data_IF_983328425515
#
_entry.id   IF_983328425515
#
_cell.length_a   1.000
_cell.length_b   1.000
_cell.length_c   1.000
_cell.angle_alpha   90.00
_cell.angle_beta   90.00
_cell.angle_gamma   90.00
#
_symmetry.space_group_name_H-M   'P 1'
#
loop_
_entity.id
_entity.type
_entity.pdbx_description
1 polymer ?
#
# COMPACT_ATOMS: atom_id res chain seq x y z
N UNK A 1 11.74 -29.84 1.74
CA UNK A 1 12.78 -28.67 2.19
C UNK A 1 12.22 -27.42 2.97
N UNK A 2 12.36 -27.58 4.06
CA UNK A 2 11.77 -26.40 4.89
C UNK A 2 12.78 -25.36 4.86
N UNK A 3 12.83 -24.38 3.36
CA UNK A 3 13.88 -23.59 3.41
C UNK A 3 13.43 -22.60 4.17
N UNK A 4 14.20 -22.37 5.32
CA UNK A 4 14.04 -20.79 6.76
C UNK A 4 13.98 -19.83 5.96
N UNK A 5 12.49 -19.02 6.10
CA UNK A 5 12.08 -18.01 5.37
C UNK A 5 13.33 -16.89 6.06
N UNK A 6 13.95 -16.31 4.62
CA UNK A 6 14.72 -15.09 4.96
C UNK A 6 13.73 -13.91 5.39
N UNK A 7 14.35 -13.51 6.54
CA UNK A 7 14.26 -12.11 7.14
C UNK A 7 13.63 -11.22 5.69
N UNK A 8 12.63 -10.73 5.41
CA UNK A 8 11.98 -9.76 4.76
C UNK A 8 12.58 -8.14 5.04
N UNK A 9 13.58 -7.38 4.30
CA UNK A 9 14.07 -5.91 4.30
C UNK A 9 12.89 -5.03 4.03
N UNK A 10 13.00 -4.61 4.68
CA UNK A 10 11.69 -3.28 4.89
C UNK A 10 11.87 -2.11 4.65
N UNK A 11 11.88 -0.98 4.44
CA UNK A 11 12.30 0.76 4.80
C UNK A 11 11.21 1.44 5.19
N UNK A 12 10.85 2.19 5.84
CA UNK A 12 9.96 3.44 6.57
C UNK A 12 10.86 4.77 6.09
N UNK A 13 9.69 5.49 5.73
CA UNK A 13 10.44 6.97 5.16
C UNK A 13 9.22 8.16 5.78
N UNK A 14 9.08 9.29 5.92
CA UNK A 14 8.62 9.98 6.09
C UNK A 14 8.63 11.31 5.25
N UNK A 15 8.46 11.61 4.44
CA UNK A 15 8.54 12.27 2.99
C UNK A 15 7.68 13.26 3.32
N UNK A 16 8.39 14.83 3.52
CA UNK A 16 7.91 16.25 3.96
C UNK A 16 8.07 16.85 2.64
N UNK A 17 8.52 16.39 1.32
CA UNK A 17 8.96 17.42 0.10
C UNK A 17 7.33 17.34 -0.82
N UNK A 18 6.56 15.88 -0.60
CA UNK A 18 5.73 15.98 -1.72
C UNK A 18 4.18 16.36 -1.38
N UNK A 19 4.20 17.31 -0.85
CA UNK A 19 3.25 18.43 -0.54
C UNK A 19 3.21 19.06 -1.93
N UNK A 20 3.65 18.77 -3.48
CA UNK A 20 3.96 19.64 -4.33
C UNK A 20 2.90 19.39 -5.30
N UNK A 21 2.29 17.86 -5.30
CA UNK A 21 1.52 17.33 -6.55
C UNK A 21 0.04 17.55 -6.02
N UNK A 22 -0.11 19.11 -5.69
CA UNK A 22 -1.10 19.81 -6.37
C UNK A 22 -1.58 20.23 -7.06
N UNK A 23 -2.56 20.13 -8.20
CA UNK A 23 -3.01 20.08 -9.65
C UNK A 23 -2.26 21.47 -10.10
N UNK A 24 -2.25 21.59 -10.88
CA UNK A 24 -1.42 22.63 -11.49
C UNK A 24 -2.74 24.16 -11.65
N UNK A 25 -3.86 23.90 -10.53
CA UNK A 25 -4.83 24.42 -10.42
C UNK A 25 -5.29 24.38 -8.90
N UNK A 26 -4.78 24.40 -7.96
CA UNK A 26 -5.29 24.17 -6.54
C UNK A 26 -4.26 25.15 -5.93
N UNK A 27 -4.71 25.59 -5.24
CA UNK A 27 -3.73 26.66 -4.40
C UNK A 27 -3.48 26.53 -3.22
N UNK A 28 -4.00 25.37 -2.62
CA UNK A 28 -4.00 25.30 -0.95
C UNK A 28 -3.23 24.09 -0.69
N UNK A 29 -1.77 23.97 -1.11
CA UNK A 29 -0.87 23.27 -0.63
C UNK A 29 -0.44 22.68 1.31
N UNK A 30 -1.41 21.78 1.57
CA UNK A 30 -1.18 21.38 2.68
C UNK A 30 -0.34 20.52 2.86
N UNK A 31 0.84 20.84 3.29
CA UNK A 31 2.53 19.64 3.31
C UNK A 31 1.97 19.22 4.85
N UNK A 32 0.93 18.21 4.41
CA UNK A 32 1.04 16.89 5.74
C UNK A 32 2.46 16.18 5.05
N UNK A 33 3.15 15.98 6.38
CA UNK A 33 4.25 14.82 6.08
C UNK A 33 3.09 13.23 6.15
N UNK A 34 3.78 12.51 5.20
CA UNK A 34 3.47 11.12 5.01
C UNK A 34 4.43 9.92 4.72
N UNK A 35 3.70 9.47 5.88
CA UNK A 35 4.85 7.88 5.43
C UNK A 35 4.62 6.84 4.04
N UNK A 36 6.28 6.38 4.21
CA UNK A 36 6.61 5.92 2.56
C UNK A 36 7.02 4.75 3.35
N UNK A 37 6.53 3.50 2.45
CA UNK A 37 7.23 1.94 2.48
C UNK A 37 7.44 1.38 1.58
N UNK A 38 8.41 0.28 1.90
CA UNK A 38 9.34 -0.29 0.73
C UNK A 38 9.51 -1.68 1.60
N UNK A 39 8.77 -2.85 1.31
CA UNK A 39 9.27 -4.27 1.57
C UNK A 39 9.47 -5.18 0.63
N UNK A 40 10.79 -5.51 0.29
CA UNK A 40 11.28 -6.58 -0.57
C UNK A 40 10.97 -7.88 -0.87
N UNK A 41 9.06 -8.04 -0.88
CA UNK A 41 9.20 -9.29 -1.00
C UNK A 41 9.71 -10.42 -2.02
N UNK A 42 9.87 -11.67 -1.54
CA UNK A 42 10.34 -12.74 -2.30
C UNK A 42 9.44 -13.87 -3.17
N UNK A 43 9.83 -14.05 -3.71
CA UNK A 43 8.80 -14.96 -5.01
C UNK A 43 8.03 -14.21 -6.01
N UNK A 44 7.93 -13.12 -6.01
CA UNK A 44 6.66 -12.31 -6.46
C UNK A 44 6.58 -12.29 -7.91
N UNK A 45 7.98 -12.74 -8.96
CA UNK A 45 7.73 -13.05 -10.37
C UNK A 45 7.53 -14.78 -10.47
N UNK A 46 8.14 -14.91 -9.02
CA UNK A 46 7.42 -16.87 -9.24
C UNK A 46 6.13 -17.21 -9.06
N UNK A 47 5.86 -16.55 -8.11
CA UNK A 47 3.97 -16.82 -7.87
C UNK A 47 3.42 -16.16 -8.57
N UNK A 48 3.90 -14.77 -9.70
CA UNK A 48 2.91 -14.27 -10.33
C UNK A 48 2.91 -14.82 -11.79
N UNK A 49 3.86 -15.51 -12.23
CA UNK A 49 4.05 -16.03 -13.97
C UNK A 49 4.16 -14.77 -14.24
N UNK A 50 3.22 -15.18 -15.72
CA UNK A 50 3.08 -14.22 -16.92
C UNK A 50 1.72 -13.19 -16.17
N UNK A 51 1.12 -13.17 -15.07
CA UNK A 51 0.21 -12.84 -14.52
C UNK A 51 0.30 -11.02 -14.29
N UNK A 52 -0.13 -10.16 -14.60
CA UNK A 52 0.65 -8.54 -15.02
C UNK A 52 -0.81 -7.90 -14.86
N UNK A 53 -0.98 -6.64 -14.30
CA UNK A 53 -1.61 -5.59 -14.30
C UNK A 53 -1.41 -4.33 -15.08
N UNK A 54 -1.71 -4.18 -16.41
CA UNK A 54 -1.37 -3.33 -17.61
C UNK A 54 -2.41 -2.00 -16.98
N UNK A 55 -1.73 -0.72 -17.17
CA UNK A 55 -1.51 0.44 -16.52
C UNK A 55 -3.00 0.76 -18.05
N UNK A 56 -2.25 0.44 -19.27
CA UNK A 56 -3.68 0.62 -20.41
C UNK A 56 -5.21 0.35 -20.14
N UNK A 57 -5.11 -0.60 -19.30
CA UNK A 57 -6.78 -0.83 -18.96
C UNK A 57 -7.21 -0.09 -17.62
N UNK A 58 -7.06 1.23 -17.66
CA UNK A 58 -7.24 2.22 -16.70
C UNK A 58 -7.75 3.14 -17.29
N UNK A 59 -8.36 3.81 -16.65
CA UNK A 59 -8.39 5.59 -16.65
C UNK A 59 -6.95 6.41 -16.87
N UNK A 60 -6.08 5.72 -16.55
CA UNK A 60 -4.91 6.29 -17.60
C UNK A 60 -4.06 5.93 -19.00
N UNK A 61 -4.76 4.76 -19.22
CA UNK A 61 -4.62 4.84 -20.22
C UNK A 61 -3.91 5.37 -21.54
N UNK A 62 -4.15 6.76 -21.34
CA UNK A 62 -3.16 7.28 -22.48
C UNK A 62 -1.27 7.63 -22.12
N UNK A 63 -1.27 7.40 -20.89
CA UNK A 63 -0.32 8.03 -20.01
C UNK A 63 0.68 6.46 -20.26
N UNK A 64 -0.03 5.38 -21.08
CA UNK A 64 0.71 3.83 -21.40
C UNK A 64 0.33 3.41 -23.14
N UNK A 65 0.20 5.18 -23.40
CA UNK A 65 0.54 4.93 -25.37
C UNK A 65 2.02 5.24 -25.35
N UNK A 66 2.65 4.60 -26.56
CA UNK A 66 3.74 5.17 -27.32
C UNK A 66 4.03 6.11 -27.52
N UNK A 67 3.79 7.50 -27.20
CA UNK A 67 3.79 8.75 -27.14
C UNK A 67 4.54 9.24 -26.51
N UNK A 68 5.24 10.41 -27.37
CA UNK A 68 6.90 11.48 -26.96
C UNK A 68 5.88 11.87 -25.43
N UNK A 69 5.23 12.13 -25.29
CA UNK A 69 4.52 12.69 -24.24
C UNK A 69 4.14 11.68 -23.56
N UNK A 70 3.20 10.86 -23.35
CA UNK A 70 3.11 9.75 -22.42
C UNK A 70 4.50 8.96 -21.66
N UNK A 71 5.48 8.75 -23.01
CA UNK A 71 6.77 8.85 -22.17
C UNK A 71 7.69 9.81 -21.55
N UNK A 72 7.90 10.42 -21.79
CA UNK A 72 8.47 12.05 -20.80
C UNK A 72 7.38 12.25 -19.31
N UNK A 73 5.91 11.91 -19.46
CA UNK A 73 5.18 11.86 -17.83
C UNK A 73 5.77 10.57 -17.38
N UNK A 74 6.04 9.39 -17.75
CA UNK A 74 6.53 8.38 -17.14
C UNK A 74 7.75 8.60 -16.51
N UNK A 75 8.70 8.97 -17.44
CA UNK A 75 10.09 9.75 -16.74
C UNK A 75 10.28 10.24 -15.49
N UNK A 76 9.23 11.61 -15.15
CA UNK A 76 8.96 12.31 -14.24
C UNK A 76 8.59 11.55 -13.06
N UNK A 77 7.55 10.51 -13.39
CA UNK A 77 7.06 9.65 -12.37
C UNK A 77 8.21 8.64 -11.90
N UNK A 78 9.30 8.28 -12.40
CA UNK A 78 10.68 7.21 -12.40
C UNK A 78 11.63 8.11 -11.45
N UNK A 79 11.55 9.41 -11.89
CA UNK A 79 12.33 10.63 -10.70
C UNK A 79 11.48 10.47 -9.34
N UNK A 80 10.22 10.75 -9.23
CA UNK A 80 10.07 11.09 -8.23
C UNK A 80 9.51 9.41 -7.72
N UNK A 81 9.48 8.26 -7.82
CA UNK A 81 9.57 6.79 -7.14
C UNK A 81 11.25 7.19 -6.39
N UNK A 82 12.57 7.62 -7.79
CA UNK A 82 13.89 7.63 -6.91
C UNK A 82 13.99 8.45 -5.74
N UNK A 83 12.91 9.75 -5.51
CA UNK A 83 13.20 10.49 -4.70
C UNK A 83 12.53 10.22 -3.29
N UNK A 84 11.14 9.36 -3.60
CA UNK A 84 10.48 8.44 -2.59
C UNK A 84 11.18 7.66 -2.14
N UNK A 85 11.78 6.67 -2.56
CA UNK A 85 12.15 5.43 -2.23
C UNK A 85 13.89 5.65 -2.34
N UNK A 86 14.97 6.48 -2.33
CA UNK A 86 16.18 7.24 -2.41
C UNK A 86 16.56 5.85 -1.16
N UNK A 87 17.61 4.69 -1.55
CA UNK A 87 17.74 4.19 -0.60
C UNK A 87 19.13 5.11 -0.02
N UNK A 88 18.91 5.16 0.86
CA UNK A 88 19.99 5.88 1.94
C UNK A 88 20.12 4.27 2.96
N UNK A 89 21.51 4.13 2.69
CA UNK A 89 21.55 2.95 3.79
C UNK A 89 21.88 3.37 5.10
N UNK A 90 20.91 3.46 5.67
CA UNK A 90 20.68 4.40 7.34
C UNK A 90 21.12 2.84 8.37
N UNK A 91 21.59 3.22 9.61
CA UNK A 91 21.64 1.97 10.34
C UNK A 91 20.59 0.94 10.76
N UNK A 92 20.38 0.04 10.80
CA UNK A 92 19.80 -0.67 10.67
C UNK A 92 19.08 -0.88 12.12
N UNK A 93 17.63 -0.84 12.10
CA UNK A 93 17.41 -0.71 13.51
C UNK A 93 16.72 -2.30 14.39
N UNK A 94 17.33 -2.66 15.90
CA UNK A 94 17.57 -4.02 16.40
C UNK A 94 16.07 -4.43 16.30
N UNK A 95 14.71 -3.87 16.73
CA UNK A 95 13.61 -4.42 16.64
C UNK A 95 12.13 -3.59 16.73
N UNK A 96 11.21 -3.69 16.42
CA UNK A 96 10.09 -3.23 16.64
C UNK A 96 9.24 -3.51 17.60
N UNK A 97 9.80 -2.84 18.67
CA UNK A 97 8.59 -3.57 19.80
C UNK A 97 7.49 -3.15 19.88
N UNK A 98 6.57 -4.19 20.48
CA UNK A 98 4.79 -3.63 20.41
C UNK A 98 4.91 -2.42 21.29
N UNK A 99 3.91 -1.22 20.47
CA UNK A 99 3.71 -0.37 21.02
C UNK A 99 4.95 1.14 21.14
N UNK A 100 5.76 0.49 20.55
CA UNK A 100 7.13 1.64 19.92
C UNK A 100 6.64 2.23 18.67
N UNK A 101 6.76 3.73 18.69
CA UNK A 101 6.18 3.96 17.55
C UNK A 101 7.67 3.70 16.39
N UNK A 102 7.42 2.94 15.12
CA UNK A 102 8.20 2.96 14.10
C UNK A 102 9.16 4.24 13.92
N UNK A 103 10.02 4.48 13.72
CA UNK A 103 11.25 5.30 12.71
C UNK A 103 11.62 5.17 11.85
N UNK A 104 11.77 6.67 11.14
CA UNK A 104 12.33 6.03 9.93
C UNK A 104 13.81 5.72 9.65
N UNK A 105 14.29 4.13 9.39
CA UNK A 105 14.74 3.14 9.14
C UNK A 105 14.78 2.20 8.34
N UNK A 106 15.83 1.22 7.86
CA UNK A 106 15.32 0.49 7.34
C UNK A 106 15.31 -1.55 8.66
N UNK A 107 14.43 -1.81 8.43
CA UNK A 107 13.99 -2.99 8.91
C UNK A 107 14.01 -4.48 8.42
N UNK A 108 14.62 -5.77 8.85
CA UNK A 108 14.48 -7.05 8.98
C UNK A 108 13.37 -7.51 9.49
N UNK A 109 12.12 -8.11 8.51
CA UNK A 109 10.68 -8.12 9.10
C UNK A 109 11.05 -9.72 9.15
N UNK A 110 10.63 -10.36 10.34
CA UNK A 110 10.65 -11.64 10.33
C UNK A 110 9.45 -13.13 10.89
N UNK A 111 8.29 -11.78 11.00
CA UNK A 111 6.78 -12.28 10.89
C UNK A 111 5.81 -11.34 10.16
N UNK A 112 4.77 -11.83 10.25
CA UNK A 112 3.77 -10.84 10.19
C UNK A 112 3.40 -9.40 10.71
N UNK A 113 3.75 -9.97 12.04
CA UNK A 113 3.64 -9.09 13.42
C UNK A 113 4.72 -7.84 13.03
N UNK A 114 6.04 -8.33 12.96
CA UNK A 114 7.00 -7.14 12.49
C UNK A 114 6.51 -6.12 11.16
N UNK A 115 5.59 -6.45 10.39
CA UNK A 115 5.14 -5.94 9.16
C UNK A 115 3.87 -4.86 9.95
N UNK A 116 3.14 -5.76 10.71
CA UNK A 116 1.53 -5.06 11.39
C UNK A 116 2.36 -3.65 12.39
N UNK A 117 3.76 -3.82 13.27
CA UNK A 117 4.33 -2.78 13.59
C UNK A 117 5.33 -1.79 12.90
N UNK A 118 5.58 -2.01 11.79
CA UNK A 118 5.80 -1.03 11.17
C UNK A 118 5.26 -0.08 10.29
N UNK A 119 3.70 -0.83 10.55
CA UNK A 119 2.75 -0.06 9.93
C UNK A 119 1.69 0.73 11.06
N UNK A 120 2.49 0.29 12.50
CA UNK A 120 1.74 1.00 13.43
C UNK A 120 0.30 0.40 13.28
N UNK A 121 0.07 -0.89 13.10
CA UNK A 121 -1.42 -1.46 13.06
C UNK A 121 -2.42 -0.19 12.17
N UNK A 122 -2.11 -0.10 11.34
CA UNK A 122 -2.87 1.26 10.62
C UNK A 122 -3.05 2.37 11.00
N UNK A 123 -3.13 2.80 13.07
CA UNK A 123 -2.60 3.42 13.08
C UNK A 123 -2.18 4.99 13.32
N UNK A 124 -2.08 6.33 12.97
CA UNK A 124 -1.87 7.43 13.06
C UNK A 124 -2.14 8.41 13.61
N UNK A 125 -2.06 9.07 14.63
CA UNK A 125 -2.21 9.66 15.20
C UNK A 125 -4.26 9.35 15.91
N UNK A 126 -4.26 8.38 16.53
CA UNK A 126 -5.57 7.43 17.24
C UNK A 126 -6.56 7.31 15.90
N UNK A 127 -5.75 7.80 14.34
CA UNK A 127 -6.64 7.31 12.90
C UNK A 127 -6.48 6.41 12.68
N UNK A 128 -7.60 5.30 12.24
CA UNK A 128 -7.17 4.34 11.08
C UNK A 128 -6.42 4.68 9.67
N UNK A 129 -5.87 4.09 9.11
CA UNK A 129 -5.29 4.68 8.05
C UNK A 129 -5.60 3.80 6.52
N UNK A 130 -6.07 4.52 5.51
CA UNK A 130 -5.52 3.41 4.31
C UNK A 130 -4.40 4.04 3.42
N UNK A 131 -4.15 3.01 2.78
CA UNK A 131 -2.47 3.28 2.20
C UNK A 131 -2.65 2.76 0.61
N UNK A 132 -1.94 3.25 -0.69
CA UNK A 132 -2.03 3.34 -1.58
C UNK A 132 -0.86 2.37 -1.41
N UNK A 133 -0.85 1.42 -2.55
CA UNK A 133 0.00 -0.06 -2.96
C UNK A 133 0.06 -0.09 -4.54
N UNK A 134 1.67 -0.29 -4.62
CA UNK A 134 1.62 -1.24 -6.22
C UNK A 134 2.75 -2.37 -5.28
N UNK A 135 2.32 -3.48 -5.47
CA UNK A 135 3.34 -3.93 -6.11
C UNK A 135 3.64 -4.60 -7.06
N UNK A 136 4.59 -4.30 -7.15
CA UNK A 136 5.90 -5.30 -8.81
C UNK A 136 6.96 -6.30 -8.37
N UNK A 137 7.89 -6.80 -9.20
CA UNK A 137 8.77 -7.77 -9.00
C UNK A 137 9.66 -7.54 -8.12
N UNK A 138 9.99 -6.08 -7.46
CA UNK A 138 10.65 -6.07 -6.13
C UNK A 138 10.39 -6.24 -5.09
N UNK A 139 9.07 -5.66 -5.35
CA UNK A 139 8.34 -6.26 -3.97
C UNK A 139 6.91 -5.07 -3.76
N UNK A 140 6.94 -4.73 -2.45
CA UNK A 140 5.98 -4.00 -1.99
C UNK A 140 6.06 -2.52 -1.95
N UNK A 141 5.66 -1.57 -2.55
CA UNK A 141 5.76 -0.02 -2.32
C UNK A 141 4.53 0.38 -2.17
N UNK A 142 4.62 1.31 -0.87
CA UNK A 142 3.13 2.17 -0.38
C UNK A 142 3.17 3.10 0.44
N UNK A 143 2.26 3.86 0.34
CA UNK A 143 1.80 5.41 1.06
C UNK A 143 0.61 5.22 1.57
N UNK A 144 0.83 6.31 2.77
CA UNK A 144 -0.75 6.76 3.21
C UNK A 144 -1.74 7.80 2.19
N UNK A 145 -2.33 6.81 2.18
CA UNK A 145 -4.08 7.57 1.13
C UNK A 145 -4.42 8.76 1.74
N UNK A 146 -4.44 10.09 1.43
CA UNK A 146 -4.70 11.67 1.51
C UNK A 146 -5.79 11.85 1.18
N UNK A 147 -7.18 12.63 1.75
CA UNK A 147 -7.88 13.40 1.25
C UNK A 147 -8.27 14.24 0.25
N UNK A 148 -6.74 14.38 -0.27
CA UNK A 148 -6.60 14.96 -1.08
C UNK A 148 -7.25 15.39 -2.48
N UNK A 149 -8.22 15.43 -2.49
CA UNK A 149 -9.27 15.22 -4.36
C UNK A 149 -8.78 14.13 -4.58
N UNK A 150 -9.54 12.71 -4.81
CA UNK A 150 -9.80 12.02 -6.25
C UNK A 150 -8.76 11.86 -7.71
N UNK A 151 -8.45 12.33 -7.74
CA UNK A 151 -7.05 12.88 -8.63
C UNK A 151 -5.67 12.00 -8.53
N UNK A 152 -5.73 12.64 -6.75
CA UNK A 152 -4.09 12.09 -6.49
C UNK A 152 -3.86 10.59 -6.19
N UNK A 153 -4.81 9.21 -6.29
CA UNK A 153 -4.54 7.96 -5.79
C UNK A 153 -4.25 7.20 -6.78
N UNK A 154 -4.28 7.49 -8.73
CA UNK A 154 -4.17 7.40 -9.24
C UNK A 154 -2.77 7.66 -9.64
N UNK A 155 -2.16 9.28 -9.63
CA UNK A 155 -0.86 9.33 -9.53
C UNK A 155 -0.09 8.52 -8.58
N UNK A 156 -0.15 7.79 -7.51
CA UNK A 156 0.44 7.60 -6.49
C UNK A 156 1.22 6.02 -6.87
N UNK A 157 -0.31 5.22 -7.52
CA UNK A 157 -0.10 3.59 -8.21
C UNK A 157 1.38 4.02 -9.24
N UNK A 158 1.15 5.03 -10.01
CA UNK A 158 2.07 4.80 -11.16
C UNK A 158 3.87 5.36 -10.54
N UNK A 159 3.58 6.52 -9.40
CA UNK A 159 4.56 6.39 -8.94
C UNK A 159 5.19 5.38 -7.83
N UNK A 160 4.56 4.53 -6.98
CA UNK A 160 4.91 3.53 -6.55
C UNK A 160 5.48 2.37 -7.57
N UNK A 161 4.51 2.24 -8.57
CA UNK A 161 4.97 1.63 -9.55
C UNK A 161 6.57 1.65 -10.56
N UNK A 162 7.48 2.87 -9.69
CA UNK A 162 8.25 3.02 -10.23
C UNK A 162 7.80 3.58 -12.66
N UNK A 163 6.93 4.16 -12.31
CA UNK A 163 6.15 4.15 -13.83
C UNK A 163 6.42 3.19 -14.89
N UNK A 164 5.92 1.76 -14.14
CA UNK A 164 6.28 0.75 -15.05
C UNK A 164 4.32 0.60 -15.88
N UNK A 165 5.29 -0.13 -16.53
CA UNK A 165 3.91 -0.49 -17.95
C UNK A 165 3.16 -0.90 -17.20
N UNK A 166 2.99 -2.40 -16.50
CA UNK A 166 2.31 -3.29 -15.75
C UNK A 166 2.62 -3.15 -14.33
N UNK A 167 2.35 -3.87 -13.19
CA UNK A 167 2.12 -4.50 -12.13
C UNK A 167 1.51 -5.76 -11.89
N UNK A 168 2.02 -6.26 -10.83
CA UNK A 168 1.70 -7.49 -10.66
C UNK A 168 0.18 -7.18 -9.82
N UNK A 169 0.25 -6.62 -9.00
CA UNK A 169 -1.24 -5.97 -8.06
C UNK A 169 -0.78 -4.53 -8.03
N UNK A 170 -2.07 -3.88 -7.63
CA UNK A 170 -2.37 -2.82 -7.33
C UNK A 170 -3.80 -2.32 -6.97
N UNK A 171 -3.59 -1.36 -5.72
CA UNK A 171 -4.77 -0.80 -4.85
C UNK A 171 -4.84 0.05 -3.72
N UNK A 172 -5.83 -0.52 -3.04
CA UNK A 172 -5.57 -0.12 -1.15
C UNK A 172 -5.42 -0.94 -0.09
N UNK A 173 -4.64 -0.52 0.80
CA UNK A 173 -4.43 -1.37 2.24
C UNK A 173 -5.11 -1.44 3.30
N UNK A 174 -5.31 -1.69 4.21
CA UNK A 174 -5.60 -1.23 5.62
C UNK A 174 -5.79 -2.48 6.73
N UNK A 175 -5.09 -2.10 7.80
CA UNK A 175 -5.45 -2.95 8.95
C UNK A 175 -6.75 -3.01 9.14
N UNK A 176 -7.31 -4.12 9.41
CA UNK A 176 -8.31 -4.01 10.55
C UNK A 176 -8.09 -5.09 11.16
N UNK A 177 -9.10 -4.65 12.78
CA UNK A 177 -9.24 -5.92 13.71
C UNK A 177 -10.24 -7.24 13.88
N UNK A 178 -10.64 -7.68 13.64
CA UNK A 178 -10.87 -9.01 14.19
C UNK A 178 -11.04 -9.44 15.42
N UNK A 179 -12.09 -9.91 16.44
CA UNK A 179 -12.34 -10.45 17.66
C UNK A 179 -11.86 -11.69 17.78
N UNK A 180 -11.91 -12.84 16.82
CA UNK A 180 -12.10 -13.85 16.87
C UNK A 180 -9.94 -14.16 15.98
N UNK A 181 -9.46 -13.29 15.14
CA UNK A 181 -8.46 -13.12 14.31
C UNK A 181 -7.51 -12.85 14.69
N UNK A 182 -7.92 -11.45 15.25
CA UNK A 182 -6.73 -10.26 16.00
C UNK A 182 -6.83 -9.55 14.91
N UNK A 183 -5.20 -9.06 14.64
CA UNK A 183 -5.01 -8.23 13.11
C UNK A 183 -5.15 -8.93 11.82
N UNK A 184 -5.93 -8.20 10.69
CA UNK A 184 -5.66 -8.46 9.67
C UNK A 184 -6.03 -7.76 8.75
N UNK A 185 -4.49 -8.35 7.72
CA UNK A 185 -4.10 -7.28 6.61
C UNK A 185 -4.97 -7.29 5.12
N UNK A 186 -6.07 -5.91 5.12
CA UNK A 186 -6.96 -6.47 4.31
C UNK A 186 -6.77 -5.52 2.96
N UNK A 187 -6.62 -5.90 1.92
CA UNK A 187 -6.28 -4.90 0.70
C UNK A 187 -6.89 -5.46 -0.50
N UNK A 188 -7.20 -4.47 -1.42
CA UNK A 188 -8.47 -4.77 -2.36
C UNK A 188 -7.88 -4.15 -4.02
N UNK A 189 -8.41 -4.34 -4.99
CA UNK A 189 -8.33 -4.18 -6.13
C UNK A 189 -8.10 -2.56 -6.38
N UNK A 190 -8.71 -1.44 -5.83
CA UNK A 190 -8.96 -0.01 -5.85
C UNK A 190 -7.78 0.82 -6.45
N UNK A 191 -7.45 0.46 -7.70
CA UNK A 191 -6.60 0.93 -8.39
C UNK A 191 -7.18 1.55 -9.79
N UNK A 192 -7.54 3.17 -9.58
CA UNK A 192 -7.79 3.49 -11.30
C UNK A 192 -7.14 3.21 -12.49
N UNK A 193 -5.79 3.08 -11.99
CA UNK A 193 -4.54 2.70 -12.69
C UNK A 193 -4.53 1.50 -13.64
N UNK A 194 -4.36 0.54 -12.47
CA UNK A 194 -4.17 -1.16 -12.67
C UNK A 194 -4.52 -1.87 -12.06
N UNK A 195 -5.87 -1.19 -12.63
CA UNK A 195 -7.52 -2.59 -11.73
C UNK A 195 -7.06 -3.58 -11.79
N UNK A 196 -6.14 -4.06 -10.62
CA UNK A 196 -6.75 -5.61 -11.27
C UNK A 196 -7.48 -6.34 -10.97
N UNK A 197 -7.13 -7.64 -11.40
CA UNK A 197 -8.81 -8.77 -11.11
C UNK A 197 -8.88 -9.67 -9.96
N UNK A 198 -9.79 -10.06 -9.66
CA UNK A 198 -9.52 -11.17 -8.81
C UNK A 198 -8.57 -12.22 -8.33
N UNK A 199 -8.42 -12.65 -9.30
CA UNK A 199 -6.79 -13.25 -9.76
C UNK A 199 -5.19 -13.28 -9.06
N UNK A 200 -4.97 -11.47 -9.09
CA UNK A 200 -4.11 -10.87 -9.19
C UNK A 200 -4.15 -10.85 -7.12
N UNK A 201 -5.21 -10.39 -6.71
CA UNK A 201 -5.42 -10.93 -4.85
C UNK A 201 -5.52 -11.85 -5.13
N UNK A 202 -5.59 -12.95 -5.12
CA UNK A 202 -5.55 -13.78 -4.85
C UNK A 202 -3.91 -14.53 -4.84
N UNK A 203 -2.94 -13.74 -6.03
CA UNK A 203 -1.78 -14.19 -6.25
C UNK A 203 -1.00 -13.44 -5.14
N UNK A 204 -1.50 -12.24 -4.66
CA UNK A 204 -1.26 -11.27 -3.56
C UNK A 204 -1.31 -11.74 -2.34
N UNK A 205 -2.50 -12.68 -2.05
CA UNK A 205 -2.37 -13.62 -0.93
C UNK A 205 -1.31 -14.52 -0.90
N UNK A 206 -0.97 -14.94 -2.05
CA UNK A 206 -0.06 -16.10 -1.86
C UNK A 206 1.44 -15.77 -1.48
N UNK A 207 2.01 -14.66 -2.12
CA UNK A 207 2.79 -13.84 -1.91
C UNK A 207 3.37 -13.45 -0.26
N UNK A 208 2.00 -12.57 0.42
CA UNK A 208 2.17 -12.49 1.36
C UNK A 208 2.28 -13.55 2.34
N UNK A 209 1.45 -14.90 2.34
CA UNK A 209 1.81 -15.93 2.90
C UNK A 209 3.09 -16.68 3.00
N UNK A 210 3.79 -16.70 1.72
CA UNK A 210 5.35 -16.69 1.68
C UNK A 210 6.22 -16.03 2.29
N UNK A 211 5.80 -14.85 2.50
CA UNK A 211 6.85 -13.87 3.00
C UNK A 211 6.22 -13.80 4.47
N UNK A 212 5.01 -14.13 5.22
CA UNK A 212 4.51 -13.84 6.67
C UNK A 212 3.28 -14.74 6.61
N UNK A 213 3.76 -16.05 7.08
CA UNK A 213 3.47 -17.03 7.23
C UNK A 213 2.08 -17.07 8.68
N UNK A 214 2.15 -16.00 9.58
CA UNK A 214 1.81 -15.50 10.70
C UNK A 214 0.63 -14.96 10.48
N UNK A 215 0.41 -13.75 9.10
CA UNK A 215 -0.85 -12.58 8.92
C UNK A 215 -1.51 -13.33 8.47
N UNK A 216 -2.47 -13.17 9.06
CA UNK A 216 -3.88 -12.75 8.48
C UNK A 216 -4.25 -11.83 7.63
N UNK A 217 -4.86 -12.60 6.34
CA UNK A 217 -4.80 -11.34 5.64
C UNK A 217 -6.50 -11.92 4.50
N UNK A 218 -6.70 -10.62 3.81
CA UNK A 218 -7.80 -11.04 3.23
C UNK A 218 -8.05 -9.94 1.94
N UNK A 219 -8.19 -10.58 0.68
CA UNK A 219 -8.10 -9.80 -0.38
C UNK A 219 -9.63 -9.41 -1.18
N UNK A 220 -10.30 -8.31 -1.05
CA UNK A 220 -11.60 -7.54 -1.30
C UNK A 220 -11.53 -7.19 -3.07
N UNK A 221 -12.20 -7.87 -3.79
CA UNK A 221 -12.68 -7.25 -4.97
C UNK A 221 -13.82 -5.86 -5.02
N UNK A 222 -13.26 -5.02 -5.00
CA UNK A 222 -14.14 -3.48 -5.29
C UNK A 222 -15.17 -4.20 -6.10
N UNK A 223 -15.09 -4.64 -6.98
CA UNK A 223 -16.70 -5.06 -8.02
C UNK A 223 -18.13 -6.37 -6.76
N UNK A 224 -17.32 -6.62 -5.82
CA UNK A 224 -17.95 -7.23 -4.89
C UNK A 224 -18.55 -7.25 -3.40
N UNK A 225 -20.03 -7.37 -3.36
CA UNK A 225 -20.16 -6.99 -1.81
C UNK A 225 -19.21 -7.44 -0.98
N UNK A 226 -19.15 -6.83 0.15
CA UNK A 226 -18.28 -6.47 1.06
C UNK A 226 -18.74 -8.23 2.05
N UNK A 227 -18.08 -9.16 2.40
CA UNK A 227 -18.68 -10.07 3.38
C UNK A 227 -18.67 -9.55 4.83
N UNK A 228 -20.37 -10.27 4.66
CA UNK A 228 -20.78 -9.81 6.24
C UNK A 228 -20.12 -9.85 7.68
N UNK A 229 -19.35 -10.77 7.68
CA UNK A 229 -18.76 -11.37 8.68
C UNK A 229 -17.60 -9.78 9.13
N UNK A 230 -17.02 -9.58 8.14
CA UNK A 230 -16.50 -8.43 8.14
C UNK A 230 -16.49 -6.85 8.24
N UNK A 231 -18.22 -6.66 8.36
CA UNK A 231 -18.57 -5.92 8.94
C UNK A 231 -18.72 -5.42 9.97
N UNK A 232 -18.17 -6.48 11.18
CA UNK A 232 -18.27 -5.80 12.22
C UNK A 232 -16.91 -6.02 12.78
N UNK A 233 -15.91 -5.86 12.12
CA UNK A 233 -14.28 -5.57 12.29
C UNK A 233 -14.26 -4.26 12.20
N UNK A 234 -13.26 -3.85 13.38
CA UNK A 234 -12.73 -2.26 13.37
C UNK A 234 -11.40 -2.40 12.51
N UNK A 235 -11.75 -0.70 12.09
CA UNK A 235 -10.87 -0.53 10.50
C UNK A 235 -11.25 0.76 10.22
N UNK A 236 -10.81 1.72 9.52
CA UNK A 236 -10.63 2.86 8.81
C UNK A 236 -12.19 3.53 8.40
N UNK A 237 -12.53 4.71 8.41
CA UNK A 237 -13.69 5.10 8.35
C UNK A 237 -13.68 5.79 7.17
N UNK A 238 -14.35 4.94 6.16
CA UNK A 238 -14.42 5.03 4.65
C UNK A 238 -15.69 5.68 4.09
N UNK A 239 -16.56 6.19 4.72
CA UNK A 239 -18.03 6.00 4.03
C UNK A 239 -18.50 7.67 4.37
N UNK A 240 -17.85 8.30 5.57
CA UNK A 240 -18.29 9.60 5.61
C UNK A 240 -17.58 10.52 4.62
N UNK A 241 -17.98 11.87 4.63
CA UNK A 241 -17.71 13.21 4.34
C UNK A 241 -16.40 13.60 5.20
N UNK A 242 -16.44 12.90 6.46
CA UNK A 242 -14.99 13.04 7.16
C UNK A 242 -13.88 11.78 7.16
N UNK A 243 -13.83 11.26 6.11
CA UNK A 243 -13.40 9.55 5.64
C UNK A 243 -12.08 10.60 5.45
N UNK A 244 -11.02 10.06 5.65
CA UNK A 244 -9.34 10.19 5.46
C UNK A 244 -9.10 9.94 3.78
N UNK A 245 -9.73 8.41 3.29
CA UNK A 245 -10.23 7.90 2.18
C UNK A 245 -11.42 7.73 1.89
N UNK A 246 -12.24 8.49 0.96
CA UNK A 246 -13.92 8.13 0.68
C UNK A 246 -13.52 6.64 -0.23
N UNK A 247 -13.62 5.58 0.51
CA UNK A 247 -13.47 4.23 -0.22
C UNK A 247 -15.23 3.54 -0.19
N UNK A 248 -15.04 2.47 -0.17
CA UNK A 248 -16.49 1.80 -0.12
C UNK A 248 -16.44 0.39 1.06
N UNK A 249 -15.53 0.48 1.81
CA UNK A 249 -15.53 -0.71 2.77
C UNK A 249 -16.47 0.05 3.87
N UNK A 250 -16.95 -0.94 4.55
CA UNK A 250 -17.72 -0.83 5.91
C UNK A 250 -16.84 -1.54 7.05
N UNK A 251 -16.34 -0.66 7.89
CA UNK A 251 -16.03 -0.75 9.24
C UNK A 251 -16.20 0.05 9.94
N UNK A 252 -16.52 -1.04 11.80
CA UNK A 252 -16.71 -0.40 12.61
C UNK A 252 -15.63 0.37 13.26
N UNK A 253 -15.98 1.32 13.60
CA UNK A 253 -14.65 2.62 14.64
C UNK A 253 -13.94 1.64 15.52
N UNK A 254 -12.93 2.16 15.23
CA UNK A 254 -11.56 1.37 16.33
C UNK A 254 -11.93 2.05 17.58
N UNK A 255 -12.16 1.19 18.27
CA UNK A 255 -12.65 1.78 20.17
C UNK A 255 -11.00 1.98 20.38
N UNK A 256 -11.23 3.25 21.21
CA UNK A 256 -10.10 4.18 21.89
C UNK A 256 -9.34 3.14 22.67
N UNK A 257 -9.32 1.70 23.07
CA UNK A 257 -9.11 0.81 23.94
C UNK A 257 -8.27 -0.50 23.72
N UNK A 258 -8.15 -0.54 22.17
CA UNK A 258 -7.69 -1.51 21.84
C UNK A 258 -5.74 -1.94 21.97
N UNK A 259 -5.44 -1.15 23.22
CA UNK A 259 -3.82 -1.12 23.17
C UNK A 259 -3.11 -2.29 23.32
#
# INVERSE_FOLDING_TARGET
SHALLQPVLAQMFTNHTLGIFHNLRSREASMQAFDVFTVLLQDVPDIFEDVECHGINGAHRELFTETTTASLTRVSFRRHHQVLYRRRLRPTKPSLLPGARPHRGTYFLRSGHDLLCLVNHGNKRGKARVFTYSLIDDGLFFSETSCACLKDCNSKHIVHANGNMSVRCAGTLRTCHSFDRGFVLVFDNDSGTYKPRRTALELMDAVLARNFPDMETLGLDVTEVQPQETMTWSGPNELTDKSIYAGQWKWQPVRENCR
#
